data_IF_466764424892
#
_entry.id   IF_466764424892
#
_cell.length_a   1.000
_cell.length_b   1.000
_cell.length_c   1.000
_cell.angle_alpha   90.00
_cell.angle_beta   90.00
_cell.angle_gamma   90.00
#
_symmetry.space_group_name_H-M   'P 1'
#
loop_
_entity.id
_entity.type
_entity.pdbx_description
1 polymer ?
#
# COMPACT_ATOMS: atom_id res chain seq x y z
N UNK A 1 5.69 -13.24 4.91
CA UNK A 1 3.92 -13.61 4.48
C UNK A 1 3.74 -11.79 3.83
N UNK A 2 3.25 -11.98 3.17
CA UNK A 2 2.97 -10.44 2.20
C UNK A 2 1.42 -10.60 1.74
N UNK A 3 0.65 -9.91 2.26
CA UNK A 3 -0.64 -9.41 2.63
C UNK A 3 -1.24 -7.98 1.73
N UNK A 4 -1.69 -8.14 0.65
CA UNK A 4 -2.68 -7.00 0.11
C UNK A 4 -4.76 -7.43 -0.11
N UNK A 5 -5.08 -6.31 -0.28
CA UNK A 5 -6.47 -6.99 -0.66
C UNK A 5 -6.79 -6.55 -1.96
N UNK A 6 -6.01 -5.92 -3.09
CA UNK A 6 -6.33 -6.07 -4.45
C UNK A 6 -5.49 -7.39 -5.09
N UNK A 7 -5.99 -7.86 -5.58
CA UNK A 7 -5.42 -9.54 -6.24
C UNK A 7 -4.34 -9.30 -7.47
N UNK A 8 -4.74 -8.06 -8.15
CA UNK A 8 -4.09 -7.44 -9.22
C UNK A 8 -2.26 -7.25 -8.54
N UNK A 9 -1.96 -6.71 -7.48
CA UNK A 9 -1.21 -6.47 -6.27
C UNK A 9 0.03 -7.69 -6.49
N UNK A 10 -1.11 -8.08 -6.14
CA UNK A 10 -0.89 -9.85 -5.69
C UNK A 10 -0.10 -10.47 -7.16
N UNK A 11 -0.67 -10.68 -7.88
CA UNK A 11 -0.77 -11.04 -9.47
C UNK A 11 0.80 -10.22 -9.47
N UNK A 12 1.27 -8.85 -9.59
CA UNK A 12 1.78 -8.82 -10.10
C UNK A 12 3.38 -8.64 -8.65
N UNK A 13 3.35 -9.25 -8.04
CA UNK A 13 4.18 -9.73 -7.01
C UNK A 13 4.26 -10.62 -7.09
N UNK A 14 3.94 -11.71 -7.33
CA UNK A 14 3.93 -13.40 -7.79
C UNK A 14 5.14 -13.36 -8.75
N UNK A 15 4.97 -12.42 -9.96
CA UNK A 15 5.66 -12.46 -11.00
C UNK A 15 7.18 -12.14 -10.94
N UNK A 16 7.50 -11.33 -9.92
CA UNK A 16 9.18 -10.65 -9.70
C UNK A 16 9.92 -12.37 -9.09
N UNK A 17 11.10 -12.05 -8.99
CA UNK A 17 12.28 -12.76 -9.06
C UNK A 17 12.39 -13.00 -7.60
N UNK A 18 12.13 -14.18 -6.88
CA UNK A 18 12.08 -15.04 -5.37
C UNK A 18 11.25 -14.84 -4.81
N UNK A 19 9.53 -14.48 -5.75
CA UNK A 19 8.26 -14.39 -5.21
C UNK A 19 8.00 -15.65 -4.68
N UNK A 20 8.53 -16.72 -4.99
CA UNK A 20 8.12 -17.99 -4.67
C UNK A 20 8.77 -18.82 -3.33
N UNK A 21 9.51 -17.70 -2.32
CA UNK A 21 9.59 -17.90 -0.82
C UNK A 21 8.40 -16.99 -0.22
N UNK A 22 7.86 -16.61 -0.97
CA UNK A 22 6.89 -15.76 0.20
C UNK A 22 5.52 -16.53 -0.13
N UNK A 23 4.51 -16.29 0.82
CA UNK A 23 2.99 -16.88 1.10
C UNK A 23 2.41 -15.22 0.75
N UNK A 24 1.61 -15.43 -0.15
CA UNK A 24 1.17 -14.50 -0.53
C UNK A 24 0.01 -14.45 -0.24
N UNK A 25 -1.46 -13.41 0.51
CA UNK A 25 -2.51 -13.70 1.23
C UNK A 25 -3.51 -12.70 0.37
N UNK A 26 -4.40 -12.74 -0.43
CA UNK A 26 -5.63 -11.80 -0.62
C UNK A 26 -6.60 -11.56 0.59
N UNK A 27 -6.29 -10.26 0.91
CA UNK A 27 -6.67 -9.95 2.23
C UNK A 27 -6.32 -8.96 2.79
N UNK A 28 -6.63 -8.75 4.51
CA UNK A 28 -6.23 -7.43 5.32
C UNK A 28 -5.39 -8.23 6.65
N UNK A 29 -5.40 -7.29 7.22
CA UNK A 29 -4.34 -7.80 8.64
C UNK A 29 -5.11 -8.88 9.38
N UNK A 30 -6.41 -8.73 9.33
CA UNK A 30 -6.87 -9.90 10.10
C UNK A 30 -6.85 -10.93 9.84
N UNK A 31 -6.29 -11.28 8.29
CA UNK A 31 -6.37 -13.16 8.31
C UNK A 31 -5.03 -13.48 8.76
N UNK A 32 -4.08 -12.42 9.24
CA UNK A 32 -2.78 -13.09 9.84
C UNK A 32 -2.98 -13.63 10.96
N UNK A 33 -1.99 -14.71 10.72
CA UNK A 33 -2.07 -16.06 11.90
C UNK A 33 -1.75 -15.20 13.56
N UNK A 34 -2.21 -15.67 14.44
CA UNK A 34 -1.74 -15.13 15.85
C UNK A 34 -0.13 -15.66 15.81
N UNK A 35 1.18 -14.65 16.88
CA UNK A 35 2.64 -14.23 17.53
C UNK A 35 3.31 -15.42 16.56
N UNK A 36 3.22 -15.22 15.13
CA UNK A 36 4.18 -15.87 13.98
C UNK A 36 5.02 -14.93 13.21
N UNK A 37 5.22 -13.71 13.97
CA UNK A 37 5.97 -12.72 12.85
C UNK A 37 7.17 -12.31 14.06
N UNK A 38 8.44 -11.88 14.06
CA UNK A 38 8.96 -10.61 14.71
C UNK A 38 8.85 -9.36 14.15
N UNK A 39 8.53 -9.09 12.98
CA UNK A 39 8.60 -7.87 11.75
C UNK A 39 7.11 -7.50 11.49
N UNK A 40 6.39 -6.74 11.41
CA UNK A 40 5.57 -6.58 10.89
C UNK A 40 6.14 -4.96 9.72
N UNK A 41 5.81 -4.98 8.25
CA UNK A 41 6.50 -3.90 7.79
C UNK A 41 5.23 -3.74 6.76
N UNK A 42 4.79 -2.03 6.61
CA UNK A 42 3.63 -1.21 6.03
C UNK A 42 4.43 -0.22 5.28
N UNK A 43 5.04 -0.83 3.71
CA UNK A 43 5.91 0.13 3.13
C UNK A 43 5.04 0.92 1.98
N UNK A 44 5.94 1.91 1.26
CA UNK A 44 5.05 2.68 0.26
C UNK A 44 4.25 3.05 0.78
N UNK A 45 4.81 4.12 2.37
CA UNK A 45 3.13 4.37 2.92
C UNK A 45 2.00 4.03 2.70
N UNK A 46 2.02 2.85 2.82
CA UNK A 46 0.40 1.69 3.20
C UNK A 46 -0.43 2.57 4.66
N UNK A 47 0.60 2.99 5.85
CA UNK A 47 -0.19 3.57 6.69
C UNK A 47 -0.92 5.04 6.58
N UNK A 48 -0.45 5.49 5.48
CA UNK A 48 -1.35 6.55 5.20
C UNK A 48 -2.69 6.15 4.02
N UNK A 49 -2.90 5.05 4.09
CA UNK A 49 -4.01 4.18 3.44
C UNK A 49 -4.85 4.42 4.29
N UNK A 50 -4.76 4.17 5.93
CA UNK A 50 -5.98 3.85 6.56
C UNK A 50 -6.23 5.04 7.66
N UNK A 51 -7.11 6.04 6.66
CA UNK A 51 -7.83 7.39 6.68
C UNK A 51 -8.59 7.21 7.96
N UNK A 52 -9.50 6.03 8.34
CA UNK A 52 -10.18 6.80 9.59
C UNK A 52 -9.25 5.48 11.05
N UNK A 53 -10.07 6.41 11.59
CA UNK A 53 -9.24 6.20 13.38
C UNK A 53 -9.68 4.80 13.34
N UNK A 54 -10.60 4.59 13.24
CA UNK A 54 -10.97 2.81 13.41
C UNK A 54 -10.19 1.88 12.54
N UNK A 55 -9.72 2.22 11.02
CA UNK A 55 -9.16 1.24 10.72
C UNK A 55 -7.62 1.24 11.19
N UNK A 56 -6.51 2.13 11.56
CA UNK A 56 -5.60 2.62 11.90
C UNK A 56 -5.81 1.88 13.32
N UNK A 57 -6.50 1.90 13.99
CA UNK A 57 -6.57 1.26 15.57
C UNK A 57 -6.71 -0.40 15.41
N UNK A 58 -7.63 -1.16 14.29
CA UNK A 58 -7.89 -2.10 14.08
C UNK A 58 -6.32 -2.72 13.37
N UNK A 59 -5.89 -1.98 12.11
CA UNK A 59 -4.77 -2.84 11.69
C UNK A 59 -3.77 -2.78 12.94
N UNK A 60 -3.61 -2.27 13.71
CA UNK A 60 -2.64 -1.85 14.91
C UNK A 60 -3.24 -2.93 15.88
N UNK A 61 -4.00 -3.99 16.05
CA UNK A 61 -4.47 -4.05 17.37
C UNK A 61 -4.10 -5.54 16.25
N UNK A 62 -4.19 -6.18 15.16
CA UNK A 62 -4.20 -7.61 13.98
C UNK A 62 -2.70 -7.64 13.90
N UNK A 63 -2.24 -6.12 13.77
CA UNK A 63 -0.26 -6.53 13.78
C UNK A 63 0.21 -7.02 14.66
N UNK A 64 -0.47 -6.44 16.33
CA UNK A 64 -0.04 -6.92 17.26
C UNK A 64 0.11 -8.44 17.80
N UNK A 65 -1.49 -8.60 17.61
CA UNK A 65 -1.86 -10.12 18.04
C UNK A 65 -0.66 -11.28 16.79
N UNK A 66 -0.56 -10.55 15.60
CA UNK A 66 0.15 -11.16 14.48
C UNK A 66 1.60 -11.97 14.81
N UNK A 67 2.26 -10.43 15.53
CA UNK A 67 3.71 -10.23 16.10
C UNK A 67 3.68 -11.27 17.66
N UNK A 68 4.94 -12.11 17.78
CA UNK A 68 5.32 -12.75 19.10
C UNK A 68 5.74 -11.26 20.18
N UNK A 69 5.58 -11.68 21.84
CA UNK A 69 6.17 -10.61 22.43
C UNK A 69 6.96 -10.49 22.04
N UNK A 70 7.64 -9.01 21.89
CA UNK A 70 8.76 -7.50 21.77
C UNK A 70 9.12 -7.79 20.50
N UNK A 71 8.38 -8.29 19.39
CA UNK A 71 8.00 -8.00 18.23
C UNK A 71 7.72 -6.57 17.40
N UNK A 72 8.09 -6.02 16.60
CA UNK A 72 8.06 -4.77 16.17
C UNK A 72 7.36 -4.70 14.71
N UNK A 73 6.35 -3.05 15.27
CA UNK A 73 5.63 -3.03 13.29
C UNK A 73 6.95 -1.59 13.11
N UNK A 74 7.06 -1.54 12.04
CA UNK A 74 8.16 -0.85 11.01
C UNK A 74 6.98 -0.07 9.68
N UNK A 75 7.00 1.19 9.83
CA UNK A 75 6.21 1.66 8.32
C UNK A 75 6.54 2.95 7.96
N UNK A 76 6.88 3.52 6.90
CA UNK A 76 7.01 4.73 6.37
C UNK A 76 5.69 5.58 6.09
N UNK A 77 6.26 7.08 6.17
CA UNK A 77 5.15 8.07 6.07
C UNK A 77 5.76 9.16 4.72
N UNK A 78 5.06 9.66 4.30
CA UNK A 78 5.45 10.49 3.30
C UNK A 78 6.27 11.78 4.43
N UNK A 79 7.43 12.62 4.09
CA UNK A 79 7.79 14.03 4.85
C UNK A 79 6.28 15.51 4.34
N UNK A 80 5.72 15.47 5.26
CA UNK A 80 4.79 16.69 4.72
C UNK A 80 5.58 18.10 4.30
N UNK A 81 6.49 18.50 4.64
CA UNK A 81 7.88 19.61 4.31
C UNK A 81 7.85 19.57 3.16
N UNK A 82 8.16 18.11 2.29
CA UNK A 82 8.60 18.23 0.72
C UNK A 82 7.20 18.65 -0.21
N UNK A 83 5.95 18.96 0.26
CA UNK A 83 5.14 19.69 -0.22
C UNK A 83 5.09 18.76 -2.08
N UNK A 84 5.36 17.43 -2.28
CA UNK A 84 5.16 16.33 -3.20
C UNK A 84 3.79 16.68 -3.68
N UNK A 85 2.65 16.81 -3.18
CA UNK A 85 1.57 16.79 -3.05
C UNK A 85 1.29 18.27 -4.19
N UNK A 86 2.07 19.33 -4.83
CA UNK A 86 2.28 19.95 -5.55
C UNK A 86 2.34 19.70 -7.21
N UNK A 87 2.51 18.10 -7.11
CA UNK A 87 2.86 17.55 -8.63
C UNK A 87 1.42 16.38 -8.28
N UNK A 88 0.46 16.35 -7.33
CA UNK A 88 -0.40 15.46 -7.48
C UNK A 88 -1.55 15.41 -8.52
N UNK A 89 -1.43 15.31 -9.41
CA UNK A 89 -2.32 15.52 -10.80
C UNK A 89 -2.24 14.62 -11.81
N UNK A 90 -3.59 14.18 -12.75
CA UNK A 90 -3.32 12.89 -13.35
C UNK A 90 -2.42 12.85 -14.68
N UNK A 91 -1.62 14.25 -14.69
CA UNK A 91 -0.99 14.28 -15.45
C UNK A 91 0.58 14.02 -15.38
N UNK A 92 0.93 15.29 -14.41
CA UNK A 92 2.45 14.96 -13.80
C UNK A 92 2.85 13.92 -13.07
N UNK A 93 1.64 13.39 -12.18
CA UNK A 93 2.25 12.03 -11.68
C UNK A 93 2.05 10.86 -11.94
N UNK A 94 1.80 10.69 -13.50
CA UNK A 94 1.75 9.75 -14.27
C UNK A 94 3.00 8.78 -14.40
N UNK A 95 2.98 7.82 -13.66
CA UNK A 95 4.41 6.54 -14.21
C UNK A 95 3.92 5.44 -14.83
N UNK A 96 4.72 4.87 -15.22
CA UNK A 96 4.68 3.74 -15.72
C UNK A 96 5.43 3.37 -15.52
N UNK A 97 5.24 1.70 -15.14
CA UNK A 97 6.28 0.85 -14.21
C UNK A 97 6.37 -0.59 -15.12
N UNK A 98 7.21 -0.75 -15.57
CA UNK A 98 7.34 -2.55 -16.70
C UNK A 98 7.87 -3.53 -15.40
N UNK A 99 6.85 -4.87 -15.73
CA UNK A 99 7.36 -5.51 -14.57
C UNK A 99 7.67 -7.00 -15.47
N UNK A 100 8.73 -7.57 -14.70
CA UNK A 100 9.44 -9.00 -15.32
C UNK A 100 8.59 -9.45 -16.10
N UNK A 101 7.20 -9.71 -15.69
CA UNK A 101 6.94 -10.48 -16.00
C UNK A 101 6.17 -9.84 -17.71
N UNK A 102 6.72 -8.74 -18.40
CA UNK A 102 6.07 -7.93 -19.34
C UNK A 102 4.62 -7.23 -19.26
N UNK A 103 4.38 -7.09 -18.18
CA UNK A 103 3.11 -6.37 -17.06
C UNK A 103 3.47 -5.09 -16.67
N UNK A 104 2.75 -4.37 -17.53
CA UNK A 104 2.57 -2.65 -17.49
C UNK A 104 2.10 -2.28 -16.06
N UNK A 105 2.27 -1.33 -15.50
CA UNK A 105 1.81 -1.03 -14.09
C UNK A 105 1.34 0.63 -14.52
N UNK A 106 0.14 1.32 -14.90
CA UNK A 106 0.42 2.31 -14.74
C UNK A 106 -0.14 3.09 -13.60
N UNK A 107 -0.19 4.29 -12.66
CA UNK A 107 -0.48 4.83 -11.69
C UNK A 107 -0.03 6.59 -12.07
N UNK A 108 -1.17 7.26 -11.39
CA UNK A 108 -1.49 8.30 -11.03
C UNK A 108 -1.92 8.68 -9.73
N UNK A 109 -2.10 9.84 -8.90
CA UNK A 109 -1.89 10.47 -7.78
C UNK A 109 -3.07 12.22 -8.32
N UNK A 110 -4.46 12.14 -7.66
CA UNK A 110 -4.82 13.54 -7.75
C UNK A 110 -4.80 13.96 -6.33
N UNK A 111 -4.84 15.04 -5.99
CA UNK A 111 -5.41 15.87 -4.50
C UNK A 111 -6.52 15.79 -4.69
N UNK A 112 -7.33 15.57 -3.72
CA UNK A 112 -8.70 15.87 -3.67
C UNK A 112 -9.15 17.01 -2.45
N UNK A 113 -8.55 17.27 -1.21
CA UNK A 113 -8.84 18.30 -0.56
C UNK A 113 -7.27 18.18 -0.01
N UNK A 114 -6.85 19.67 0.37
CA UNK A 114 -5.69 20.76 1.44
C UNK A 114 -6.31 20.95 2.80
N UNK A 115 -5.94 20.89 3.86
CA UNK A 115 -6.13 21.73 4.80
C UNK A 115 -5.00 21.93 5.98
N UNK A 116 -4.55 23.35 5.51
CA UNK A 116 -2.93 23.40 6.05
C UNK A 116 -2.35 22.56 6.01
N UNK A 117 -1.56 21.85 6.68
CA UNK A 117 -0.40 20.92 6.22
C UNK A 117 -1.13 19.20 6.06
N UNK A 118 -2.26 19.01 5.64
CA UNK A 118 -3.21 17.66 5.66
C UNK A 118 -3.48 18.00 4.18
N UNK A 119 -2.69 16.96 3.27
CA UNK A 119 -3.45 16.49 1.68
C UNK A 119 -4.19 15.46 2.24
N UNK A 120 -5.04 15.26 1.02
CA UNK A 120 -5.90 13.98 1.13
C UNK A 120 -5.84 13.92 -0.67
N UNK A 121 -5.56 12.79 -0.85
CA UNK A 121 -5.78 12.36 -2.86
C UNK A 121 -6.11 11.00 -2.67
N UNK A 122 -5.95 10.74 -3.67
CA UNK A 122 -6.81 9.67 -4.44
C UNK A 122 -5.46 9.41 -5.28
N UNK A 123 -5.20 7.47 -5.53
CA UNK A 123 -4.43 6.73 -6.35
C UNK A 123 -4.62 5.75 -7.19
N UNK A 124 -4.88 6.37 -8.48
CA UNK A 124 -5.95 5.23 -9.24
C UNK A 124 -3.82 4.66 -10.19
N UNK A 125 -4.12 2.92 -9.94
CA UNK A 125 -3.62 2.02 -10.28
C UNK A 125 -4.29 1.30 -11.39
N UNK A 126 -3.60 0.93 -12.60
CA UNK A 126 -3.96 -0.09 -14.06
C UNK A 126 -2.90 -1.04 -14.25
N UNK A 127 -2.99 -2.53 -14.26
CA UNK A 127 -2.36 -3.58 -14.89
C UNK A 127 -2.95 -3.95 -15.95
N UNK A 128 -2.14 -3.65 -16.82
CA UNK A 128 -2.08 -4.34 -18.26
C UNK A 128 -1.95 -5.86 -18.36
N UNK A 129 -2.45 -6.85 -19.39
CA UNK A 129 -3.49 -6.41 -20.06
C UNK A 129 -4.96 -6.28 -19.79
N UNK A 130 -5.09 -6.28 -18.68
CA UNK A 130 -6.53 -6.65 -18.61
C UNK A 130 -7.63 -5.72 -18.15
N UNK A 131 -6.60 -4.62 -17.76
CA UNK A 131 -7.04 -2.67 -17.24
C UNK A 131 -7.57 -3.01 -16.14
N UNK A 132 -7.38 -3.71 -15.15
CA UNK A 132 -7.76 -4.16 -13.28
C UNK A 132 -7.13 -2.84 -12.79
N UNK A 133 -8.42 -2.18 -12.31
CA UNK A 133 -8.20 -1.29 -11.35
C UNK A 133 -8.28 -0.72 -10.18
N UNK A 134 -7.28 -0.28 -8.91
CA UNK A 134 -7.30 -0.02 -7.84
C UNK A 134 -7.52 1.49 -7.65
N UNK A 135 -8.12 1.76 -6.65
CA UNK A 135 -8.41 3.36 -6.66
C UNK A 135 -8.43 3.27 -4.89
N UNK A 136 -7.51 4.28 -4.04
CA UNK A 136 -7.84 4.43 -2.86
C UNK A 136 -7.17 5.93 -2.56
N UNK A 137 -7.74 6.15 -1.20
CA UNK A 137 -7.48 7.51 -0.42
C UNK A 137 -6.54 6.75 0.54
N UNK A 138 -5.63 8.32 0.74
CA UNK A 138 -5.01 8.53 1.74
C UNK A 138 -4.91 10.23 2.33
N UNK A 139 -4.07 10.03 3.42
CA UNK A 139 -3.33 11.57 3.91
C UNK A 139 -1.84 11.53 4.04
N UNK A 140 -1.24 12.24 3.43
CA UNK A 140 0.13 12.76 4.00
C UNK A 140 0.53 12.65 5.26
#
# INVERSE_FOLDING_TARGET
MGVDPARASLEAARGKPGAGRVTWVEGTSTGLPDASFDVAVMTSNVAQLLVEDDAWARTLGDLYRALVPGGRVVFDSRDPKACTWERWNPVDSRRRIELPSRHGVTSWTKVTCLWESLCQYSAKTTWAPNNQARSFRACN
#
